data_IF_393130606945
#
_entry.id   IF_393130606945
#
_cell.length_a   1.000
_cell.length_b   1.000
_cell.length_c   1.000
_cell.angle_alpha   90.00
_cell.angle_beta   90.00
_cell.angle_gamma   90.00
#
_symmetry.space_group_name_H-M   'P 1'
#
loop_
_entity.id
_entity.type
_entity.pdbx_description
1 polymer ?
#
# COMPACT_ATOMS: atom_id res chain seq x y z
N UNK A 1 -31.05 5.66 -18.67
CA UNK A 1 -31.03 5.45 -16.68
C UNK A 1 -29.76 4.53 -17.02
N UNK A 2 -28.49 4.89 -17.10
CA UNK A 2 -27.34 3.79 -16.94
C UNK A 2 -26.02 4.39 -16.94
N UNK A 3 -25.94 5.62 -15.93
CA UNK A 3 -24.65 6.22 -15.62
C UNK A 3 -24.17 6.01 -14.24
N UNK A 4 -24.16 4.78 -13.17
CA UNK A 4 -23.64 5.19 -11.56
C UNK A 4 -23.18 3.90 -11.32
N UNK A 5 -21.76 3.43 -11.96
CA UNK A 5 -20.91 2.55 -11.27
C UNK A 5 -19.93 2.94 -11.37
N UNK A 6 -19.19 4.39 -11.47
CA UNK A 6 -17.47 4.63 -11.50
C UNK A 6 -17.41 5.62 -11.00
N UNK A 7 -17.34 5.07 -9.39
CA UNK A 7 -17.02 6.10 -7.99
C UNK A 7 -15.62 4.94 -7.50
N UNK A 8 -16.00 3.75 -7.53
CA UNK A 8 -14.98 2.87 -6.68
C UNK A 8 -13.69 2.48 -7.37
N UNK A 9 -13.21 3.57 -8.65
CA UNK A 9 -11.92 2.80 -8.99
C UNK A 9 -10.58 3.56 -9.52
N UNK A 10 -10.70 5.01 -8.56
CA UNK A 10 -9.92 6.15 -9.25
C UNK A 10 -8.20 5.02 -9.04
N UNK A 11 -7.84 5.06 -10.01
CA UNK A 11 -6.14 4.72 -9.17
C UNK A 11 -5.69 5.37 -8.56
N UNK A 12 -4.85 4.76 -7.10
CA UNK A 12 -4.58 5.49 -6.36
C UNK A 12 -2.70 6.40 -7.04
N UNK A 13 -3.21 7.62 -6.78
CA UNK A 13 -2.01 8.09 -7.32
C UNK A 13 -0.95 8.24 -6.68
N UNK A 14 0.64 8.47 -6.79
CA UNK A 14 1.48 8.22 -6.19
C UNK A 14 1.88 9.73 -4.51
N UNK A 15 0.67 10.84 -5.30
CA UNK A 15 0.44 11.41 -4.26
C UNK A 15 -0.84 11.36 -2.89
N UNK A 16 -1.90 10.42 -3.21
CA UNK A 16 -2.64 9.35 -2.34
C UNK A 16 -1.66 8.80 -1.36
N UNK A 17 -1.06 7.58 -1.81
CA UNK A 17 -0.01 6.82 -1.30
C UNK A 17 0.97 7.35 -0.35
N UNK A 18 1.17 8.42 -0.71
CA UNK A 18 2.30 9.52 0.49
C UNK A 18 1.34 9.69 1.27
N UNK A 19 0.11 10.26 1.22
CA UNK A 19 -0.60 10.72 1.75
C UNK A 19 -1.15 10.20 3.05
N UNK A 20 -1.30 9.42 2.19
CA UNK A 20 -2.29 7.99 3.32
C UNK A 20 -0.79 7.47 3.95
N UNK A 21 0.41 7.27 3.71
CA UNK A 21 1.51 6.65 4.67
C UNK A 21 1.97 7.75 5.72
N UNK A 22 1.68 9.14 5.19
CA UNK A 22 2.13 9.89 6.85
C UNK A 22 0.85 10.10 7.44
N UNK A 23 -0.35 9.81 7.15
CA UNK A 23 -1.19 9.68 7.91
C UNK A 23 -1.22 8.75 9.13
N UNK A 24 -0.76 7.43 8.71
CA UNK A 24 -1.14 6.09 8.88
C UNK A 24 0.51 6.21 10.09
N UNK A 25 1.87 7.09 9.88
CA UNK A 25 2.69 6.72 10.67
C UNK A 25 2.77 8.03 11.91
N UNK A 26 1.58 8.93 11.58
CA UNK A 26 1.48 10.19 12.55
C UNK A 26 0.32 9.61 13.40
N UNK A 27 -0.73 8.33 13.15
CA UNK A 27 -1.27 7.61 13.52
C UNK A 27 -0.64 6.53 14.96
N UNK A 28 0.15 6.06 13.87
CA UNK A 28 1.07 4.67 14.89
C UNK A 28 1.51 5.74 15.96
N UNK A 29 2.30 6.47 15.47
CA UNK A 29 3.03 7.45 16.50
C UNK A 29 2.42 8.05 17.63
N UNK A 30 0.93 8.42 17.67
CA UNK A 30 -0.10 8.66 18.30
C UNK A 30 -0.41 7.57 19.13
N UNK A 31 -0.53 6.60 18.89
CA UNK A 31 -1.00 5.19 19.24
C UNK A 31 0.32 4.88 20.73
N UNK A 32 1.51 4.87 20.12
CA UNK A 32 3.03 4.40 20.85
C UNK A 32 2.85 5.27 22.34
N UNK A 33 2.47 6.48 22.34
CA UNK A 33 2.41 7.67 22.97
C UNK A 33 1.29 7.18 24.70
N UNK A 34 0.64 6.63 24.01
CA UNK A 34 -0.34 5.20 25.36
C UNK A 34 -1.12 6.36 25.97
N UNK A 35 -1.02 7.74 25.97
CA UNK A 35 -1.76 8.65 26.44
C UNK A 35 -3.43 9.07 26.11
N UNK A 36 -4.02 7.79 25.94
CA UNK A 36 -5.19 7.92 24.92
C UNK A 36 -6.38 7.36 25.84
N UNK A 37 -7.50 7.10 25.91
CA UNK A 37 -8.71 6.83 26.16
C UNK A 37 -8.71 5.44 25.49
N UNK A 38 -9.41 4.49 26.16
CA UNK A 38 -9.13 3.08 25.36
C UNK A 38 -9.91 3.10 23.84
N UNK A 39 -11.63 4.00 24.43
CA UNK A 39 -12.20 4.10 22.78
C UNK A 39 -11.39 4.42 21.87
N UNK A 40 -10.73 5.64 21.98
CA UNK A 40 -10.05 6.12 21.17
C UNK A 40 -8.77 5.58 20.72
N UNK A 41 -8.25 4.66 21.24
CA UNK A 41 -7.28 3.77 20.71
C UNK A 41 -8.00 2.63 19.99
N UNK A 42 -9.16 1.85 20.33
CA UNK A 42 -10.34 0.85 19.09
C UNK A 42 -10.07 1.96 17.84
N UNK A 43 -11.02 3.37 17.77
CA UNK A 43 -10.80 3.97 16.70
C UNK A 43 -9.59 4.34 15.89
N UNK A 44 -8.67 4.70 16.78
CA UNK A 44 -7.15 4.84 15.81
C UNK A 44 -6.63 3.44 15.28
N UNK A 45 -6.83 2.32 15.96
CA UNK A 45 -6.53 1.12 15.35
C UNK A 45 -7.49 0.77 13.93
N UNK A 46 -8.97 0.41 14.17
CA UNK A 46 -9.94 0.75 12.89
C UNK A 46 -8.97 2.22 11.79
N UNK A 47 -9.12 3.15 12.03
CA UNK A 47 -8.57 3.86 10.97
C UNK A 47 -6.99 3.33 10.61
N UNK A 48 -6.56 2.69 11.28
CA UNK A 48 -4.81 2.14 11.13
C UNK A 48 -5.09 1.07 9.89
N UNK A 49 -5.85 0.42 10.31
CA UNK A 49 -6.21 -1.03 9.54
C UNK A 49 -6.89 -0.24 7.92
N UNK A 50 -7.56 0.49 8.10
CA UNK A 50 -8.10 0.95 6.85
C UNK A 50 -6.85 2.10 6.09
N UNK A 51 -6.23 2.45 6.68
CA UNK A 51 -5.10 2.96 5.87
C UNK A 51 -4.02 1.88 5.56
N UNK A 52 -3.95 1.23 6.04
CA UNK A 52 -2.88 -0.22 5.88
C UNK A 52 -3.63 -0.57 4.60
N UNK A 53 -4.91 -1.00 4.39
CA UNK A 53 -5.39 -1.42 2.78
C UNK A 53 -5.34 -0.86 1.86
N UNK A 54 -5.60 0.59 1.88
CA UNK A 54 -5.48 1.51 1.32
C UNK A 54 -3.68 1.50 0.55
N UNK A 55 -3.32 1.77 1.49
CA UNK A 55 -1.13 1.53 0.57
C UNK A 55 -1.27 0.28 0.27
N UNK A 56 -1.62 -1.03 0.66
CA UNK A 56 -1.58 -2.11 -0.02
C UNK A 56 -2.43 -2.48 -1.55
N UNK A 57 -3.61 -1.60 -1.43
CA UNK A 57 -4.22 -1.42 -2.75
C UNK A 57 -3.44 -0.79 -3.63
N UNK A 58 -2.84 0.54 -3.40
CA UNK A 58 -2.31 1.88 -4.23
C UNK A 58 -0.83 0.54 -4.45
N UNK A 59 -0.49 -0.18 -4.09
CA UNK A 59 0.86 -0.81 -4.05
C UNK A 59 0.43 -2.09 -5.07
N UNK A 60 -0.75 -2.68 -4.98
CA UNK A 60 -1.33 -3.76 -6.21
C UNK A 60 -1.33 -2.77 -7.37
N UNK A 61 -2.04 -1.98 -7.31
CA UNK A 61 -2.28 -1.00 -8.68
C UNK A 61 -1.01 -0.83 -9.74
N UNK A 62 -0.06 -0.44 -8.56
CA UNK A 62 1.03 0.36 -9.06
C UNK A 62 1.80 -1.29 -9.99
N UNK A 63 1.54 -2.44 -9.15
CA UNK A 63 2.09 -3.58 -9.40
C UNK A 63 1.90 -3.78 -10.95
N UNK A 64 -0.04 -4.17 -10.93
CA UNK A 64 -0.60 -3.99 -12.18
C UNK A 64 0.01 -3.36 -13.27
N UNK A 65 0.00 -1.97 -13.09
CA UNK A 65 0.44 -1.11 -14.35
C UNK A 65 1.67 -1.31 -14.73
N UNK A 66 2.84 -1.96 -13.98
CA UNK A 66 4.24 -1.78 -14.41
C UNK A 66 4.19 -3.71 -15.18
N UNK A 67 3.05 -4.49 -14.37
CA UNK A 67 3.31 -5.79 -15.23
C UNK A 67 2.25 -5.40 -17.13
N UNK A 68 1.39 -4.92 -17.02
CA UNK A 68 0.73 -4.02 -18.20
C UNK A 68 1.57 -3.69 -19.05
N UNK A 69 2.60 -2.87 -18.57
CA UNK A 69 3.42 -1.85 -19.34
C UNK A 69 4.39 -2.98 -20.01
N UNK A 70 4.75 -4.16 -19.50
CA UNK A 70 5.83 -4.83 -19.40
C UNK A 70 5.22 -6.22 -20.60
N UNK A 71 4.17 -6.44 -20.77
CA UNK A 71 3.61 -6.89 -21.58
C UNK A 71 3.17 -6.23 -22.83
N UNK A 72 2.68 -4.85 -22.87
CA UNK A 72 2.58 -4.10 -24.26
C UNK A 72 3.75 -3.76 -24.57
N UNK A 73 4.70 -3.99 -23.92
CA UNK A 73 6.41 -3.60 -24.51
C UNK A 73 7.38 -4.36 -24.90
N UNK A 74 6.79 -6.01 -24.60
CA UNK A 74 7.30 -6.91 -25.15
C UNK A 74 8.73 -7.25 -24.73
N UNK A 75 9.18 -7.69 -23.40
CA UNK A 75 10.28 -8.27 -22.46
C UNK A 75 11.32 -6.90 -22.37
N UNK A 76 10.62 -6.57 -21.32
CA UNK A 76 11.56 -5.99 -20.09
C UNK A 76 11.93 -7.29 -19.44
N UNK A 77 13.41 -8.08 -19.55
CA UNK A 77 13.36 -9.02 -18.77
C UNK A 77 13.99 -8.47 -17.02
N UNK A 78 12.94 -8.42 -16.41
CA UNK A 78 13.30 -8.30 -15.33
C UNK A 78 14.05 -9.84 -14.19
N UNK A 79 15.28 -9.61 -14.27
CA UNK A 79 15.95 -10.25 -14.03
C UNK A 79 15.65 -10.75 -12.73
N UNK A 80 14.67 -11.50 -12.58
CA UNK A 80 14.71 -11.87 -10.53
C UNK A 80 15.60 -12.04 -10.09
N UNK A 81 15.99 -10.91 -9.00
CA UNK A 81 16.56 -11.17 -8.20
C UNK A 81 16.84 -11.72 -7.04
N UNK A 82 17.49 -13.21 -7.64
CA UNK A 82 17.60 -14.39 -6.73
C UNK A 82 18.25 -13.53 -5.58
N UNK A 83 18.11 -13.48 -4.56
CA UNK A 83 18.20 -13.44 -3.45
C UNK A 83 19.72 -14.38 -3.35
N UNK A 84 21.21 -13.78 -3.66
CA UNK A 84 22.51 -15.25 -3.48
C UNK A 84 21.60 -15.53 -1.83
N UNK A 85 21.32 -16.95 -1.54
CA UNK A 85 21.47 -18.30 -0.64
C UNK A 85 23.03 -17.84 0.27
N UNK A 86 23.07 -18.18 1.49
CA UNK A 86 24.20 -17.52 2.18
C UNK A 86 24.94 -19.12 1.89
N UNK A 87 26.11 -18.95 1.01
CA UNK A 87 26.93 -20.07 1.08
C UNK A 87 27.03 -20.31 2.50
N UNK A 88 26.76 -21.32 3.09
CA UNK A 88 27.43 -21.64 4.26
C UNK A 88 28.65 -23.20 3.97
N UNK A 89 29.81 -22.09 4.17
CA UNK A 89 31.30 -22.75 3.94
C UNK A 89 31.58 -23.70 4.81
N UNK A 90 31.50 -24.71 4.76
CA UNK A 90 32.03 -25.76 5.63
C UNK A 90 33.31 -25.61 6.69
#
# INVERSE_FOLDING_TARGET
MSQSRKSAQQPATPGQFEATLQELKTLVTRMEQGQQPLETAVDDFEKGMALVKNCEQALQQAAQRIEKVMEEHGELQVESFTTPAPERSS
#
